data_IF_437240733943
#
_entry.id   IF_437240733943
#
_cell.length_a   1.000
_cell.length_b   1.000
_cell.length_c   1.000
_cell.angle_alpha   90.00
_cell.angle_beta   90.00
_cell.angle_gamma   90.00
#
_symmetry.space_group_name_H-M   'P 1'
#
loop_
_entity.id
_entity.type
_entity.pdbx_description
1 polymer ?
#
# COMPACT_ATOMS: atom_id res chain seq x y z
N UNK A 1 3.50 -22.61 -26.38
CA UNK A 1 4.56 -22.88 -25.24
C UNK A 1 5.42 -22.09 -24.40
N UNK A 2 4.54 -21.03 -23.12
CA UNK A 2 5.06 -20.26 -22.61
C UNK A 2 6.35 -20.99 -21.44
N UNK A 3 7.63 -20.55 -21.67
CA UNK A 3 8.35 -21.02 -20.45
C UNK A 3 8.08 -19.98 -19.34
N UNK A 4 7.32 -20.29 -18.03
CA UNK A 4 7.61 -20.06 -16.82
C UNK A 4 8.69 -20.51 -16.43
N UNK A 5 9.73 -19.20 -16.69
CA UNK A 5 11.39 -18.98 -15.77
C UNK A 5 10.97 -18.84 -14.90
N UNK A 6 11.14 -20.07 -13.81
CA UNK A 6 11.57 -19.85 -12.18
C UNK A 6 12.42 -19.27 -12.36
N UNK A 7 11.99 -17.85 -11.35
CA UNK A 7 12.93 -17.28 -10.97
C UNK A 7 13.70 -17.68 -9.31
N UNK A 8 14.55 -18.39 -10.63
CA UNK A 8 15.66 -19.44 -9.69
C UNK A 8 17.04 -19.33 -9.64
N UNK A 9 17.32 -18.21 -10.48
CA UNK A 9 18.74 -17.53 -11.08
C UNK A 9 18.89 -16.55 -10.43
N UNK A 10 19.81 -16.34 -9.44
CA UNK A 10 20.39 -14.91 -8.79
C UNK A 10 21.47 -14.53 -10.44
N UNK A 11 21.46 -15.31 -11.16
CA UNK A 11 23.41 -14.75 -11.82
C UNK A 11 22.53 -13.40 -13.12
N UNK A 12 20.82 -13.09 -13.08
CA UNK A 12 20.22 -12.45 -14.50
C UNK A 12 19.83 -11.01 -13.65
N UNK A 13 20.30 -11.15 -12.37
CA UNK A 13 20.90 -9.44 -11.23
C UNK A 13 22.05 -8.77 -11.56
N UNK A 14 22.70 -7.73 -12.32
CA UNK A 14 24.12 -7.50 -12.23
C UNK A 14 24.13 -6.84 -10.86
N UNK A 15 25.05 -7.52 -10.13
CA UNK A 15 25.71 -6.72 -8.67
C UNK A 15 25.56 -5.58 -8.38
N UNK A 16 26.52 -4.80 -9.54
CA UNK A 16 26.92 -3.05 -9.58
C UNK A 16 25.47 -2.34 -9.70
N UNK A 17 24.37 -2.58 -10.17
CA UNK A 17 23.66 -2.13 -10.47
C UNK A 17 22.27 -2.19 -9.70
N UNK A 18 22.36 -3.66 -8.49
CA UNK A 18 21.63 -3.51 -7.10
C UNK A 18 22.15 -2.32 -6.69
N UNK A 19 23.56 -2.32 -6.44
CA UNK A 19 24.26 -1.56 -5.37
C UNK A 19 23.72 -0.23 -5.58
N UNK A 20 23.39 -0.03 -7.05
CA UNK A 20 23.08 1.66 -7.37
C UNK A 20 21.70 1.69 -6.98
N UNK A 21 20.76 0.46 -6.64
CA UNK A 21 19.27 0.35 -6.54
C UNK A 21 19.85 1.15 -4.82
N UNK A 22 20.08 0.29 -4.18
CA UNK A 22 19.60 0.47 -2.85
C UNK A 22 20.42 1.55 -2.61
N UNK A 23 21.43 2.27 -3.07
CA UNK A 23 21.80 3.68 -2.80
C UNK A 23 20.86 4.78 -3.30
N UNK A 24 20.35 4.35 -4.63
CA UNK A 24 19.17 5.45 -4.94
C UNK A 24 17.84 5.25 -3.95
N UNK A 25 17.25 4.09 -3.69
CA UNK A 25 16.23 3.46 -2.52
C UNK A 25 16.27 3.89 -1.20
N UNK A 26 17.99 4.14 -0.95
CA UNK A 26 18.35 4.81 0.71
C UNK A 26 18.11 6.10 0.37
N UNK A 27 17.99 7.14 -0.61
CA UNK A 27 18.01 8.34 -0.79
C UNK A 27 16.62 8.59 -1.20
N UNK A 28 15.79 8.18 -1.67
CA UNK A 28 14.44 8.34 -2.95
C UNK A 28 13.68 7.01 -3.63
N UNK A 29 12.54 7.02 -3.50
CA UNK A 29 11.62 6.16 -4.36
C UNK A 29 11.89 6.54 -5.85
N UNK A 30 12.83 5.98 -6.25
CA UNK A 30 13.33 6.17 -7.98
C UNK A 30 13.61 5.00 -8.42
N UNK A 31 12.66 4.74 -9.26
CA UNK A 31 12.89 3.40 -10.65
C UNK A 31 14.39 3.62 -11.18
N UNK A 32 15.06 2.29 -11.57
CA UNK A 32 16.49 2.77 -12.53
C UNK A 32 16.71 1.26 -13.41
N UNK A 33 17.30 1.51 -14.36
CA UNK A 33 17.66 0.34 -15.63
C UNK A 33 18.58 -0.96 -15.05
N UNK A 34 18.69 -1.92 -15.26
CA UNK A 34 19.54 -3.11 -14.96
C UNK A 34 19.63 -3.77 -16.63
N UNK A 35 20.63 -3.02 -17.40
CA UNK A 35 20.97 -3.96 -18.47
C UNK A 35 19.61 -3.46 -19.53
N UNK A 36 19.20 -4.62 -20.14
CA UNK A 36 18.35 -4.92 -21.19
C UNK A 36 16.78 -4.82 -19.97
N UNK A 37 17.13 -5.12 -19.34
CA UNK A 37 15.67 -5.31 -17.92
C UNK A 37 15.40 -3.97 -17.29
N UNK A 38 14.34 -3.49 -17.61
CA UNK A 38 13.59 -2.00 -16.52
C UNK A 38 13.11 -3.03 -14.92
N UNK A 39 13.76 -2.43 -13.96
CA UNK A 39 13.19 -2.67 -12.55
C UNK A 39 12.93 -2.09 -11.82
N UNK A 40 11.78 -1.69 -12.18
CA UNK A 40 10.95 -0.50 -10.84
C UNK A 40 11.42 -0.80 -9.46
N UNK A 41 12.05 -0.23 -8.43
CA UNK A 41 12.06 -0.46 -7.15
C UNK A 41 11.17 0.44 -6.43
N UNK A 42 10.63 0.19 -5.62
CA UNK A 42 9.34 0.67 -4.54
C UNK A 42 9.94 0.22 -3.21
N UNK A 43 10.12 0.96 -2.17
CA UNK A 43 10.48 0.45 -0.97
C UNK A 43 8.99 0.47 -0.29
N UNK A 44 8.31 -0.70 0.54
CA UNK A 44 7.45 -0.26 1.04
C UNK A 44 7.45 -0.64 2.38
N UNK A 45 7.25 -0.15 3.36
CA UNK A 45 7.54 -0.41 5.09
C UNK A 45 5.77 -0.85 5.20
N UNK A 46 5.17 -0.63 4.67
CA UNK A 46 3.77 -1.12 4.65
C UNK A 46 3.50 -2.11 3.16
N UNK A 47 2.19 -2.86 2.83
CA UNK A 47 1.50 -3.50 2.02
C UNK A 47 0.81 -2.74 1.48
N UNK A 48 0.70 -2.31 0.31
CA UNK A 48 -0.08 -1.14 -0.47
C UNK A 48 -0.63 -2.57 -1.31
N UNK A 49 -2.04 -2.78 -1.99
CA UNK A 49 -2.60 -2.99 -3.11
C UNK A 49 -2.18 -2.30 -3.68
N UNK A 50 -2.40 -1.24 -4.12
CA UNK A 50 -2.29 0.13 -5.29
C UNK A 50 -1.02 -0.16 -5.89
N UNK A 51 -0.03 -0.98 -5.89
CA UNK A 51 1.35 -0.44 -6.06
C UNK A 51 1.03 -1.25 -7.54
N UNK A 52 0.41 -2.06 -8.16
CA UNK A 52 0.23 -1.83 -10.15
C UNK A 52 -0.15 -0.93 -10.92
N UNK A 53 -0.86 -0.33 -10.00
CA UNK A 53 -1.35 1.34 -10.57
C UNK A 53 -0.55 2.38 -10.51
N UNK A 54 0.71 2.55 -9.47
CA UNK A 54 1.84 3.40 -8.93
C UNK A 54 3.11 3.07 -10.05
N UNK A 55 2.96 1.65 -10.32
CA UNK A 55 3.88 1.11 -11.27
C UNK A 55 3.30 1.12 -12.43
N UNK A 56 2.39 1.45 -12.84
CA UNK A 56 1.51 1.54 -14.30
C UNK A 56 2.42 3.32 -14.47
N UNK A 57 2.14 4.45 -13.45
CA UNK A 57 2.89 5.52 -13.84
C UNK A 57 4.27 5.55 -13.90
N UNK A 58 4.80 5.35 -12.97
CA UNK A 58 6.31 5.37 -13.02
C UNK A 58 7.19 4.61 -14.29
N UNK A 59 6.45 3.12 -14.90
CA UNK A 59 7.05 2.91 -15.88
C UNK A 59 6.70 3.85 -17.16
N UNK A 60 5.29 4.46 -16.92
CA UNK A 60 5.36 4.96 -18.41
C UNK A 60 6.10 6.55 -18.61
N UNK A 61 6.64 7.14 -17.42
CA UNK A 61 7.34 8.33 -17.27
C UNK A 61 8.94 7.79 -17.25
N UNK A 62 8.97 6.76 -17.65
CA UNK A 62 10.46 6.00 -17.94
C UNK A 62 10.53 5.51 -19.36
N UNK A 63 9.49 5.29 -19.71
CA UNK A 63 9.48 4.31 -21.31
C UNK A 63 9.17 5.89 -21.76
N UNK A 64 8.59 6.84 -21.33
CA UNK A 64 8.60 8.11 -21.96
C UNK A 64 10.47 9.15 -21.73
N UNK A 65 10.83 8.78 -20.84
CA UNK A 65 12.55 9.44 -20.82
C UNK A 65 13.43 8.75 -21.81
N UNK A 66 13.14 7.17 -22.04
CA UNK A 66 14.23 6.37 -22.69
C UNK A 66 13.71 6.22 -24.15
N UNK A 67 12.66 6.38 -24.66
CA UNK A 67 12.08 6.22 -26.31
C UNK A 67 12.19 7.87 -26.92
N UNK A 68 13.05 7.60 -28.06
CA UNK A 68 13.04 8.70 -29.13
C UNK A 68 12.11 8.95 -29.48
N UNK A 69 11.01 10.13 -29.23
CA UNK A 69 9.63 10.36 -30.25
C UNK A 69 9.51 10.38 -31.20
N UNK A 70 10.55 10.44 -32.32
CA UNK A 70 10.51 10.10 -33.46
C UNK A 70 10.67 8.62 -33.75
N UNK A 71 11.10 7.63 -33.25
CA UNK A 71 10.80 6.85 -33.20
C UNK A 71 9.49 6.02 -32.85
N UNK A 72 9.03 6.49 -32.47
CA UNK A 72 7.88 5.95 -31.18
C UNK A 72 6.44 6.15 -32.89
N UNK A 73 6.61 7.06 -33.94
CA UNK A 73 6.18 7.21 -34.94
C UNK A 73 6.49 6.74 -35.97
N UNK A 74 7.21 5.69 -35.80
CA UNK A 74 8.03 4.62 -37.37
C UNK A 74 7.34 3.60 -37.48
N UNK A 75 7.76 3.40 -38.39
CA UNK A 75 7.23 2.20 -39.13
C UNK A 75 7.74 0.64 -37.78
N UNK A 76 8.91 0.74 -37.29
CA UNK A 76 9.31 -0.34 -36.55
C UNK A 76 8.95 -0.28 -35.34
N UNK A 77 8.90 -1.44 -34.57
CA UNK A 77 8.71 -1.82 -33.29
C UNK A 77 9.75 -1.55 -32.13
N UNK A 78 9.55 -1.04 -31.34
CA UNK A 78 10.25 -0.36 -30.27
C UNK A 78 10.23 -1.72 -29.11
N UNK A 79 11.54 -2.18 -28.59
CA UNK A 79 11.45 -3.52 -27.92
C UNK A 79 12.00 -2.31 -26.17
N UNK A 80 10.37 -2.75 -25.67
CA UNK A 80 10.60 -2.27 -24.24
C UNK A 80 11.07 -3.87 -23.60
N UNK A 81 12.09 -3.44 -22.07
CA UNK A 81 12.11 -4.07 -21.17
C UNK A 81 10.57 -4.70 -20.21
N UNK A 82 10.54 -5.98 -20.16
CA UNK A 82 9.18 -6.18 -19.87
C UNK A 82 9.13 -6.86 -18.10
N UNK A 83 10.27 -6.62 -17.61
CA UNK A 83 9.93 -7.01 -15.65
C UNK A 83 10.30 -6.18 -15.21
N UNK A 84 8.95 -6.66 -13.70
CA UNK A 84 8.61 -5.82 -12.94
C UNK A 84 8.94 -6.14 -11.28
N UNK A 85 9.36 -5.90 -10.82
CA UNK A 85 10.03 -6.50 -9.24
C UNK A 85 9.92 -5.34 -8.01
N UNK A 86 8.97 -5.92 -7.13
CA UNK A 86 9.10 -5.02 -5.73
C UNK A 86 9.49 -5.80 -5.22
N UNK A 87 10.57 -4.95 -4.03
CA UNK A 87 11.17 -5.57 -3.02
C UNK A 87 10.31 -5.15 -1.78
N UNK A 88 9.13 -6.18 -1.22
CA UNK A 88 9.08 -6.13 -0.21
C UNK A 88 10.12 -6.07 1.07
N UNK A 89 9.88 -5.05 2.20
CA UNK A 89 10.74 -5.19 3.24
C UNK A 89 9.84 -4.49 4.51
N UNK A 90 8.27 -4.35 4.85
CA UNK A 90 7.24 -3.99 5.63
C UNK A 90 7.49 -4.92 6.64
N UNK A 91 6.82 -4.54 7.67
CA UNK A 91 5.82 -5.23 8.75
C UNK A 91 5.57 -6.19 9.01
N UNK A 92 4.45 -6.05 7.83
CA UNK A 92 3.63 -7.12 8.27
C UNK A 92 3.69 -8.16 7.29
N UNK A 93 3.54 -9.59 7.57
CA UNK A 93 4.05 -10.64 7.30
C UNK A 93 3.29 -10.89 5.83
N UNK A 94 4.62 -11.53 4.70
CA UNK A 94 4.24 -11.80 3.61
C UNK A 94 4.83 -12.57 2.90
N UNK A 95 4.57 -13.30 1.85
CA UNK A 95 4.80 -14.79 1.27
C UNK A 95 6.67 -14.31 0.39
N UNK A 96 7.18 -15.07 0.57
CA UNK A 96 8.90 -14.74 -0.19
C UNK A 96 8.26 -14.36 -1.45
N UNK A 97 7.37 -14.64 -2.38
CA UNK A 97 6.45 -14.33 -3.70
C UNK A 97 5.53 -14.15 -3.50
N UNK A 98 5.13 -12.73 -4.47
CA UNK A 98 3.53 -12.50 -4.77
C UNK A 98 3.49 -11.98 -5.94
N UNK A 99 2.61 -12.12 -6.99
CA UNK A 99 2.59 -11.32 -7.86
C UNK A 99 1.32 -10.20 -7.44
N UNK A 100 1.68 -9.53 -7.88
CA UNK A 100 0.37 -7.74 -8.08
C UNK A 100 0.00 -7.94 -9.44
N UNK A 101 -1.27 -7.69 -9.43
CA UNK A 101 -1.93 -7.88 -10.84
C UNK A 101 -2.69 -6.11 -11.28
N UNK A 102 -2.66 -5.49 -12.24
CA UNK A 102 -3.51 -4.70 -12.07
C UNK A 102 -4.98 -4.64 -12.53
N UNK A 103 -5.01 -5.67 -13.27
CA UNK A 103 -6.33 -6.06 -13.39
C UNK A 103 -7.08 -6.42 -12.02
N UNK A 104 -6.28 -6.79 -10.75
CA UNK A 104 -6.92 -6.90 -9.20
C UNK A 104 -7.44 -5.53 -8.93
N UNK A 105 -7.36 -4.40 -9.52
CA UNK A 105 -7.64 -3.06 -8.68
C UNK A 105 -9.27 -3.21 -10.25
N UNK A 106 -9.54 -3.43 -10.92
CA UNK A 106 -10.56 -3.08 -11.79
C UNK A 106 -11.98 -3.30 -11.10
N UNK A 107 -12.92 -2.26 -11.07
CA UNK A 107 -14.07 -2.34 -10.62
C UNK A 107 -15.45 -3.43 -11.37
N UNK A 108 -14.70 -3.77 -12.58
CA UNK A 108 -15.50 -4.60 -13.50
C UNK A 108 -14.73 -5.46 -13.99
N UNK A 109 -14.71 -7.16 -13.90
CA UNK A 109 -14.35 -8.09 -14.17
C UNK A 109 -14.66 -8.26 -15.86
N UNK A 110 -13.71 -8.23 -16.31
CA UNK A 110 -14.18 -9.12 -18.32
C UNK A 110 -13.61 -10.11 -18.01
N UNK A 111 -13.98 -10.76 -18.90
CA UNK A 111 -12.89 -12.64 -19.22
C UNK A 111 -12.15 -12.26 -20.01
N UNK A 112 -11.16 -10.93 -20.65
CA UNK A 112 -10.29 -10.60 -21.23
C UNK A 112 -9.50 -9.07 -20.83
N UNK A 113 -8.71 -9.21 -19.90
CA UNK A 113 -8.09 -8.11 -19.36
C UNK A 113 -7.63 -7.06 -20.46
N UNK A 114 -7.78 -6.04 -20.80
CA UNK A 114 -7.35 -5.23 -21.72
C UNK A 114 -6.20 -4.71 -21.44
N UNK A 115 -5.54 -4.06 -19.95
CA UNK A 115 -4.32 -3.74 -19.86
C UNK A 115 -3.64 -4.43 -18.73
N UNK A 116 -2.89 -5.13 -18.99
CA UNK A 116 -2.21 -5.92 -17.71
C UNK A 116 -0.80 -5.68 -17.32
N UNK A 117 -0.36 -5.28 -16.11
CA UNK A 117 0.76 -5.20 -15.51
C UNK A 117 0.90 -5.87 -14.50
N UNK A 118 1.94 -7.14 -14.65
CA UNK A 118 2.11 -7.83 -13.67
C UNK A 118 3.40 -7.48 -12.85
N UNK A 119 3.62 -6.84 -11.45
CA UNK A 119 4.67 -7.11 -10.57
C UNK A 119 4.93 -8.28 -9.80
N UNK A 120 6.42 -8.53 -9.83
CA UNK A 120 6.82 -9.63 -8.86
C UNK A 120 7.28 -8.90 -7.91
N UNK A 121 6.33 -9.28 -6.45
CA UNK A 121 6.56 -8.43 -5.50
C UNK A 121 7.65 -9.36 -4.44
N UNK A 122 8.89 -9.44 -4.30
CA UNK A 122 9.83 -10.13 -3.20
C UNK A 122 10.03 -9.91 -1.87
N UNK A 123 9.71 -10.88 -1.05
CA UNK A 123 9.95 -10.81 0.61
C UNK A 123 11.44 -10.79 1.11
N UNK A 124 11.83 -9.26 1.42
CA UNK A 124 13.61 -9.17 1.21
C UNK A 124 13.74 -9.03 2.65
N UNK A 125 12.61 -9.11 3.93
CA UNK A 125 13.32 -8.74 4.90
C UNK A 125 14.32 -10.54 5.37
N UNK A 126 14.75 -10.46 6.55
CA UNK A 126 15.68 -11.10 6.91
C UNK A 126 14.62 -12.47 7.18
N UNK A 127 15.80 -13.45 6.89
CA UNK A 127 14.78 -14.95 6.77
C UNK A 127 14.46 -15.21 5.30
N UNK A 128 13.86 -14.61 4.99
CA UNK A 128 13.23 -14.56 3.51
C UNK A 128 13.80 -14.56 2.20
N UNK A 129 13.43 -15.34 1.11
CA UNK A 129 14.41 -15.58 -0.35
C UNK A 129 15.79 -15.78 -0.18
N UNK A 130 16.21 -17.16 0.29
CA UNK A 130 17.71 -17.44 0.75
C UNK A 130 18.34 -17.44 -0.01
N UNK A 131 17.77 -17.79 -1.08
CA UNK A 131 18.39 -17.95 -2.81
C UNK A 131 18.68 -16.88 -3.71
N UNK A 132 17.76 -15.53 -3.21
CA UNK A 132 18.16 -14.27 -3.86
C UNK A 132 19.31 -13.09 -2.80
N UNK A 133 19.14 -13.83 -1.22
CA UNK A 133 20.10 -13.59 -0.32
C UNK A 133 21.67 -14.04 -0.75
N UNK A 134 21.40 -15.25 -0.52
CA UNK A 134 22.52 -15.85 -1.43
C UNK A 134 23.24 -15.21 -2.68
N UNK A 135 22.77 -14.88 -3.48
CA UNK A 135 22.78 -14.23 -5.11
C UNK A 135 23.72 -13.22 -5.05
N UNK A 136 23.06 -12.33 -3.82
CA UNK A 136 23.08 -10.85 -3.60
C UNK A 136 23.71 -10.42 -2.43
N UNK A 137 25.12 -10.14 -2.06
CA UNK A 137 25.64 -9.70 -0.81
C UNK A 137 24.89 -8.47 -0.45
N UNK A 138 24.70 -7.51 -1.35
CA UNK A 138 24.62 -6.29 -0.50
C UNK A 138 22.79 -6.12 -0.27
N UNK A 139 22.23 -6.48 -1.32
CA UNK A 139 20.48 -7.11 -0.62
C UNK A 139 20.51 -7.26 0.59
N UNK A 140 21.60 -8.85 1.01
CA UNK A 140 21.40 -9.56 1.88
C UNK A 140 21.81 -8.48 3.46
N UNK A 141 22.98 -7.83 3.22
CA UNK A 141 23.52 -7.29 4.05
C UNK A 141 22.21 -6.24 4.37
N UNK A 142 21.80 -5.39 3.84
CA UNK A 142 20.53 -3.97 3.61
C UNK A 142 19.35 -4.52 4.51
N UNK A 143 18.88 -5.87 4.27
CA UNK A 143 18.28 -6.55 5.17
C UNK A 143 18.58 -6.80 6.37
N UNK A 144 19.65 -7.26 6.51
CA UNK A 144 20.71 -7.36 8.04
C UNK A 144 20.76 -5.79 8.94
N UNK A 145 20.72 -5.13 7.96
CA UNK A 145 20.74 -3.31 8.73
C UNK A 145 19.14 -3.19 8.84
N UNK A 146 18.75 -3.17 8.19
CA UNK A 146 17.34 -2.70 8.18
C UNK A 146 16.10 -3.68 9.77
N UNK A 147 16.47 -5.14 9.71
CA UNK A 147 16.46 -5.89 10.97
C UNK A 147 16.93 -5.45 12.33
N UNK A 148 18.25 -4.89 12.01
CA UNK A 148 19.14 -3.78 13.16
C UNK A 148 18.47 -2.77 13.69
N UNK A 149 17.92 -2.30 12.34
CA UNK A 149 17.67 -0.89 12.87
C UNK A 149 16.20 -1.20 13.73
N UNK A 150 15.01 -2.17 12.85
CA UNK A 150 13.90 -1.97 13.90
C UNK A 150 14.33 -2.92 15.56
N UNK A 151 15.08 -3.73 15.49
CA UNK A 151 15.08 -4.36 16.88
C UNK A 151 15.45 -3.45 17.53
N UNK A 152 16.35 -2.57 17.89
CA UNK A 152 16.86 -1.71 18.05
C UNK A 152 15.71 -0.38 18.45
N UNK A 153 15.32 -0.33 17.63
CA UNK A 153 13.80 0.77 17.95
C UNK A 153 12.81 0.36 18.90
N UNK A 154 12.37 -1.06 19.29
CA UNK A 154 11.98 -1.85 20.07
C UNK A 154 12.38 -1.50 21.59
N UNK A 155 13.61 -0.88 21.98
CA UNK A 155 14.21 -0.94 22.86
C UNK A 155 15.17 0.88 22.94
N UNK A 156 15.57 1.39 22.32
CA UNK A 156 15.84 2.78 22.49
C UNK A 156 14.83 3.93 21.05
N UNK A 157 15.86 4.70 21.40
CA UNK A 157 14.90 6.07 20.27
C UNK A 157 15.74 5.66 18.86
N UNK A 158 14.68 6.26 18.29
CA UNK A 158 15.06 5.77 16.56
C UNK A 158 16.81 6.60 15.99
N UNK A 159 16.82 7.46 16.32
CA UNK A 159 17.99 8.10 16.49
C UNK A 159 19.52 7.32 16.99
N UNK A 160 18.76 6.72 17.78
CA UNK A 160 20.16 5.91 18.53
C UNK A 160 20.09 4.71 18.16
N UNK A 161 19.17 4.39 17.82
CA UNK A 161 19.64 2.66 17.13
C UNK A 161 19.56 2.67 15.64
N UNK A 162 19.32 3.89 14.87
CA UNK A 162 19.86 4.05 13.84
C UNK A 162 21.67 4.31 13.98
N UNK A 163 21.86 4.69 15.14
CA UNK A 163 23.53 5.08 15.06
C UNK A 163 24.18 4.38 15.58
N UNK A 164 23.49 3.54 16.54
CA UNK A 164 23.96 1.88 16.59
C UNK A 164 23.72 0.71 16.17
N UNK A 165 22.63 0.24 14.89
CA UNK A 165 23.36 -0.28 14.05
C UNK A 165 23.99 -0.07 12.89
N UNK A 166 24.35 1.73 12.73
CA UNK A 166 25.34 1.70 11.51
C UNK A 166 26.73 1.29 11.98
N UNK A 167 27.12 1.53 13.51
CA UNK A 167 28.06 1.65 14.23
C UNK A 167 28.72 0.14 14.60
N UNK A 168 27.38 -1.12 14.74
CA UNK A 168 27.84 -2.52 14.29
C UNK A 168 27.79 -3.21 13.00
N UNK A 169 27.18 -2.42 12.14
CA UNK A 169 27.01 -2.84 10.82
C UNK A 169 28.59 -2.53 9.86
N UNK A 170 29.20 -1.56 10.56
CA UNK A 170 30.49 -0.90 10.03
C UNK A 170 31.47 -2.33 10.92
N UNK A 171 31.17 -2.01 12.07
CA UNK A 171 32.13 -2.94 12.89
C UNK A 171 32.12 -4.41 12.59
N UNK A 172 30.93 -4.81 12.02
CA UNK A 172 30.79 -6.49 11.43
C UNK A 172 30.98 -6.38 9.61
N UNK A 173 31.57 -5.20 9.04
CA UNK A 173 31.36 -5.90 7.39
C UNK A 173 30.28 -5.42 6.61
N UNK A 174 29.01 -5.13 7.39
CA UNK A 174 27.51 -4.94 6.42
C UNK A 174 27.56 -3.93 6.30
N UNK A 175 27.27 -3.35 4.79
CA UNK A 175 27.20 -2.60 4.08
C UNK A 175 28.59 -1.24 4.03
N UNK A 176 29.52 -2.00 4.59
CA UNK A 176 31.03 -1.19 5.43
C UNK A 176 31.15 0.10 4.87
N UNK A 177 31.27 -0.04 3.64
CA UNK A 177 32.14 0.97 3.05
C UNK A 177 30.70 2.37 2.40
N UNK A 178 29.80 1.65 2.10
CA UNK A 178 28.61 2.43 2.14
C UNK A 178 28.25 3.32 3.47
N UNK A 179 28.42 2.74 4.45
CA UNK A 179 27.79 3.21 5.45
C UNK A 179 28.75 4.33 6.24
N UNK A 180 30.06 3.87 5.92
CA UNK A 180 31.37 4.59 6.44
C UNK A 180 31.32 5.92 5.76
N UNK A 181 30.74 5.87 4.01
CA UNK A 181 30.90 7.04 3.46
C UNK A 181 29.74 8.05 3.47
N UNK A 182 28.46 7.72 3.75
CA UNK A 182 27.08 8.07 3.64
C UNK A 182 26.88 8.03 5.14
N UNK A 183 27.34 7.85 6.55
CA UNK A 183 26.29 7.77 7.88
C UNK A 183 25.86 9.24 7.81
N UNK A 184 26.24 9.89 7.35
CA UNK A 184 25.29 11.30 8.02
C UNK A 184 23.83 11.39 7.43
N UNK A 185 23.88 10.75 5.90
CA UNK A 185 22.43 11.11 5.48
C UNK A 185 21.66 9.78 5.29
N UNK A 186 22.15 8.59 5.41
CA UNK A 186 21.69 7.52 5.62
C UNK A 186 20.97 7.68 7.27
N UNK A 187 21.01 8.08 8.40
CA UNK A 187 21.11 8.90 9.26
C UNK A 187 19.60 9.74 9.24
N UNK A 188 19.89 10.75 8.27
CA UNK A 188 18.77 11.73 8.58
C UNK A 188 17.49 10.86 7.64
N UNK A 189 18.03 10.29 6.71
CA UNK A 189 17.18 9.74 5.53
C UNK A 189 16.20 8.79 6.49
N UNK A 190 16.82 7.85 7.26
CA UNK A 190 15.96 7.00 7.89
C UNK A 190 15.20 7.16 9.11
N UNK A 191 15.36 8.48 9.97
CA UNK A 191 14.94 9.13 10.68
C UNK A 191 13.81 9.68 10.16
N UNK A 192 13.67 10.67 8.78
CA UNK A 192 12.39 11.45 8.34
C UNK A 192 11.61 10.13 7.54
N UNK A 193 12.21 9.13 6.90
CA UNK A 193 11.25 7.93 6.40
C UNK A 193 10.73 7.73 7.94
N UNK A 194 10.53 7.23 8.42
CA UNK A 194 10.14 6.61 9.94
C UNK A 194 9.00 7.19 10.83
N UNK A 195 9.90 8.68 11.06
CA UNK A 195 8.70 10.10 11.17
C UNK A 195 7.59 9.89 10.42
N UNK A 196 7.44 10.05 8.94
CA UNK A 196 6.41 10.05 8.24
C UNK A 196 5.56 9.08 8.16
N UNK A 197 6.23 7.88 8.13
CA UNK A 197 5.35 6.59 8.13
C UNK A 197 5.03 6.49 9.93
N UNK A 198 5.33 6.95 10.85
CA UNK A 198 4.99 6.93 11.98
C UNK A 198 3.35 8.07 12.16
N UNK A 199 3.44 9.56 11.39
CA UNK A 199 2.95 10.50 11.45
C UNK A 199 1.50 9.78 10.36
N UNK A 200 1.56 8.89 9.18
CA UNK A 200 0.55 8.66 8.35
C UNK A 200 -0.33 7.45 9.31
N UNK A 201 0.54 6.44 10.12
CA UNK A 201 0.24 5.32 10.84
C UNK A 201 -0.65 6.48 11.86
N UNK A 202 -0.66 7.17 12.66
CA UNK A 202 -1.52 7.89 13.55
C UNK A 202 -2.68 8.32 13.17
N UNK A 203 -1.88 9.42 11.72
CA UNK A 203 -3.52 9.60 11.27
C UNK A 203 -4.53 8.58 10.64
N UNK A 204 -3.83 7.86 10.66
CA UNK A 204 -5.18 6.42 9.86
C UNK A 204 -5.61 5.99 11.29
N UNK A 205 -5.29 5.88 12.52
CA UNK A 205 -5.67 5.52 13.86
C UNK A 205 -7.11 6.33 14.02
N UNK A 206 -6.48 7.93 14.16
CA UNK A 206 -6.93 8.71 14.56
C UNK A 206 -8.59 8.53 13.24
N UNK A 207 -8.08 8.85 11.94
CA UNK A 207 -9.54 8.18 11.02
C UNK A 207 -10.36 6.95 11.10
N UNK A 208 -10.06 5.95 11.37
CA UNK A 208 -10.50 5.15 12.06
C UNK A 208 -11.47 5.20 13.65
N UNK A 209 -11.19 6.19 14.31
CA UNK A 209 -11.67 5.94 15.93
C UNK A 209 -12.78 7.32 15.21
N UNK A 210 -12.59 8.06 14.43
CA UNK A 210 -13.31 9.26 14.13
C UNK A 210 -14.07 8.58 13.00
N UNK A 211 -14.53 7.49 12.28
CA UNK A 211 -15.03 6.80 11.61
C UNK A 211 -15.81 6.37 12.66
N UNK A 212 -15.20 5.04 13.80
CA UNK A 212 -16.00 4.37 14.53
C UNK A 212 -17.00 5.46 15.54
N UNK A 213 -16.57 6.43 15.85
CA UNK A 213 -17.55 7.78 16.66
C UNK A 213 -18.77 7.89 16.01
N UNK A 214 -18.78 8.46 14.59
CA UNK A 214 -19.21 8.90 13.51
C UNK A 214 -19.95 7.42 12.94
N UNK A 215 -19.50 6.24 13.06
CA UNK A 215 -20.52 5.56 12.70
C UNK A 215 -21.76 4.61 13.66
N UNK A 216 -20.83 4.94 15.33
CA UNK A 216 -22.11 4.88 16.72
C UNK A 216 -22.61 5.62 16.20
N UNK A 217 -23.01 7.16 15.93
CA UNK A 217 -23.76 8.10 16.37
C UNK A 217 -24.73 7.90 15.28
N UNK A 218 -24.48 7.59 13.72
CA UNK A 218 -25.19 7.18 12.69
C UNK A 218 -25.98 5.72 13.21
N UNK A 219 -25.43 5.39 13.90
CA UNK A 219 -26.02 3.95 13.68
C UNK A 219 -27.70 4.30 15.24
N UNK A 220 -26.91 4.92 16.30
CA UNK A 220 -28.25 5.53 17.23
C UNK A 220 -28.93 6.35 16.53
N UNK A 221 -28.89 6.89 15.24
CA UNK A 221 -29.74 7.86 15.03
C UNK A 221 -30.88 6.79 13.79
N UNK A 222 -30.14 6.19 13.01
CA UNK A 222 -30.96 5.49 12.55
C UNK A 222 -31.83 4.81 13.71
N UNK A 223 -30.96 3.76 14.81
CA UNK A 223 -32.07 3.08 15.36
C UNK A 223 -32.80 3.71 16.39
N UNK A 224 -33.08 5.10 16.70
CA UNK A 224 -33.97 6.14 17.32
C UNK A 224 -35.31 5.91 16.14
N UNK A 225 -34.32 6.70 15.05
CA UNK A 225 -35.69 6.62 13.68
C UNK A 225 -36.24 5.27 13.16
N UNK A 226 -35.92 4.29 13.62
CA UNK A 226 -36.54 3.24 13.28
C UNK A 226 -37.50 2.17 14.31
N UNK A 227 -37.06 2.67 15.68
CA UNK A 227 -38.26 3.31 16.72
C UNK A 227 -39.54 3.86 16.68
N UNK A 228 -39.40 5.35 16.17
CA UNK A 228 -40.05 6.21 16.04
C UNK A 228 -40.97 5.73 14.52
N UNK A 229 -40.66 4.97 13.39
CA UNK A 229 -41.19 4.35 12.25
C UNK A 229 -41.99 3.26 12.88
N UNK A 230 -41.69 2.50 13.50
CA UNK A 230 -42.36 1.12 14.15
C UNK A 230 -43.38 1.88 15.36
N UNK A 231 -43.36 2.71 15.85
CA UNK A 231 -44.44 3.27 16.47
C UNK A 231 -45.48 4.32 16.05
N UNK A 232 -45.27 4.95 14.87
CA UNK A 232 -45.68 5.49 13.94
C UNK A 232 -47.01 4.47 13.13
N UNK A 233 -45.75 2.84 12.45
CA UNK A 233 -46.89 1.82 12.16
C UNK A 233 -48.10 1.16 12.85
N UNK A 234 -47.21 1.35 14.39
CA UNK A 234 -48.02 0.77 15.00
C UNK A 234 -49.54 1.27 15.34
N UNK A 235 -49.72 2.80 15.34
CA UNK A 235 -50.51 3.59 15.10
C UNK A 235 -51.49 4.04 14.36
N UNK A 236 -51.03 3.49 13.12
CA UNK A 236 -51.56 4.03 11.96
C UNK A 236 -52.30 2.34 11.44
N UNK A 237 -52.01 1.15 12.23
CA UNK A 237 -52.28 0.66 12.14
C UNK A 237 -53.81 -0.07 13.59
N UNK A 238 -53.46 0.95 14.26
CA UNK A 238 -54.76 1.13 15.32
C UNK A 238 -55.59 2.31 14.40
N UNK A 239 -55.44 2.58 13.33
CA UNK A 239 -56.70 3.66 12.77
C UNK A 239 -56.54 5.27 13.30
N UNK A 240 -55.33 5.34 13.86
CA UNK A 240 -54.78 7.06 14.12
C UNK A 240 -54.66 7.56 12.78
N UNK A 241 -55.06 9.20 12.58
CA UNK A 241 -55.06 10.00 12.18
C UNK A 241 -53.51 10.72 12.58
N UNK A 242 -52.96 10.92 10.75
CA UNK A 242 -51.78 11.55 11.01
C UNK A 242 -51.44 12.82 12.01
N UNK A 243 -52.77 14.00 12.23
CA UNK A 243 -52.73 14.33 13.62
C UNK A 243 -52.49 14.00 15.02
N UNK A 244 -53.62 13.02 15.47
CA UNK A 244 -53.10 12.61 16.68
C UNK A 244 -51.70 11.89 17.26
N UNK A 245 -51.47 11.50 15.68
CA UNK A 245 -49.67 10.31 16.19
C UNK A 245 -48.90 11.42 16.09
N UNK A 246 -49.00 12.45 15.61
CA UNK A 246 -48.55 13.54 16.09
C UNK A 246 -48.53 14.11 17.38
N UNK A 247 -49.37 14.53 17.43
CA UNK A 247 -50.06 15.16 19.24
C UNK A 247 -49.27 13.75 20.18
N UNK A 248 -49.24 12.51 19.76
CA UNK A 248 -49.50 11.23 20.55
C UNK A 248 -47.40 10.80 20.42
N UNK A 249 -46.63 11.68 19.99
CA UNK A 249 -45.27 11.21 19.41
C UNK A 249 -44.80 12.72 19.77
N UNK A 250 -45.67 13.99 20.20
CA UNK A 250 -45.10 14.67 20.57
C UNK A 250 -43.84 15.75 19.61
N UNK A 251 -44.85 15.14 17.97
CA UNK A 251 -43.64 15.86 16.66
C UNK A 251 -44.74 16.34 16.24
N UNK A 252 -43.94 16.88 14.79
CA UNK A 252 -44.69 18.04 13.28
C UNK A 252 -45.84 16.60 12.99
N UNK A 253 -46.72 16.98 12.53
CA UNK A 253 -47.61 16.34 11.07
C UNK A 253 -46.60 16.20 9.92
N UNK A 254 -46.13 17.37 9.94
CA UNK A 254 -45.08 17.44 8.76
C UNK A 254 -44.26 16.69 8.97
N UNK A 255 -43.33 16.45 9.79
CA UNK A 255 -42.09 15.43 9.94
C UNK A 255 -42.53 13.56 10.02
N UNK A 256 -43.96 13.93 10.69
CA UNK A 256 -44.62 12.41 10.86
C UNK A 256 -44.94 12.29 9.12
N UNK A 257 -45.63 12.85 8.39
CA UNK A 257 -45.85 12.67 6.74
C UNK A 257 -44.39 12.27 6.03
N UNK A 258 -43.56 12.84 6.45
CA UNK A 258 -42.19 12.85 5.70
C UNK A 258 -41.86 11.06 6.14
N UNK A 259 -41.80 11.05 7.47
CA UNK A 259 -41.52 9.63 7.81
C UNK A 259 -42.62 8.42 7.48
N UNK A 260 -43.74 9.01 6.82
CA UNK A 260 -44.70 7.99 6.45
C UNK A 260 -44.11 7.59 4.94
N UNK A 261 -44.12 8.72 4.12
CA UNK A 261 -43.47 8.79 2.93
C UNK A 261 -42.04 7.73 2.77
N UNK A 262 -41.07 8.45 3.70
CA UNK A 262 -39.77 8.15 3.41
C UNK A 262 -39.48 6.44 3.41
N UNK A 263 -40.71 5.76 4.27
CA UNK A 263 -40.43 4.35 5.12
C UNK A 263 -41.53 3.90 4.33
N UNK A 264 -42.53 4.24 3.40
CA UNK A 264 -43.56 3.51 2.96
C UNK A 264 -44.26 2.76 3.95
N UNK A 265 -45.00 3.60 5.33
CA UNK A 265 -45.14 3.15 6.42
C UNK A 265 -46.74 3.13 5.99
N UNK A 266 -47.53 2.24 6.89
CA UNK A 266 -49.47 1.82 5.93
C UNK A 266 -50.06 1.28 6.44
N UNK A 267 -51.52 1.02 6.78
CA UNK A 267 -52.16 -0.75 6.77
C UNK A 267 -52.04 -1.38 5.52
N UNK A 268 -51.45 -2.62 6.14
CA UNK A 268 -51.43 -3.61 5.17
C UNK A 268 -53.10 -3.75 4.24
N UNK A 269 -53.10 -3.87 3.02
CA UNK A 269 -54.10 -4.25 2.82
C UNK A 269 -54.42 -5.76 3.06
#
# INVERSE_FOLDING_TARGET
MMSIKHYTDPELLEINTLENAIYMAMQNDVSFMIGLRLSLYEHQSTFNPNLPLRYLFYISDLYSGMIDKNKLYGSRKILIPPEFVIFYNGIQDQPDRRILRLSDLYSIRDQHCKLELEAVMLNINLGHNPALMNACTMLHQYAEYTDRVRRYTKTMSLEDAVEHAITECIHEGILKSFLEKNRAEVKNVCIYEYDEEEHIRLERSYAWEDGKKEGLKEGIRKGEKGKTCNLIQKKLEKGKTLSQIADELEDTEENIGRLIEQFHLGIPQ
#
